data_IF_029759916060
#
_entry.id   IF_029759916060
#
_cell.length_a   1.000
_cell.length_b   1.000
_cell.length_c   1.000
_cell.angle_alpha   90.00
_cell.angle_beta   90.00
_cell.angle_gamma   90.00
#
_symmetry.space_group_name_H-M   'P 1'
#
loop_
_entity.id
_entity.type
_entity.pdbx_description
1 polymer ?
#
# COMPACT_ATOMS: atom_id res chain seq x y z
N UNK A 1 -55.57 23.22 -45.77
CA UNK A 1 -55.83 23.38 -47.14
C UNK A 1 -54.69 24.23 -47.37
N UNK A 2 -53.47 23.92 -48.07
CA UNK A 2 -52.71 22.28 -48.61
C UNK A 2 -51.63 22.83 -49.38
N UNK A 3 -50.56 22.65 -48.98
CA UNK A 3 -49.20 22.26 -50.13
C UNK A 3 -48.99 23.62 -51.05
N UNK A 4 -47.46 23.54 -50.99
CA UNK A 4 -46.39 23.18 -51.74
C UNK A 4 -44.62 24.31 -51.74
N UNK A 5 -43.71 22.65 -51.41
CA UNK A 5 -42.50 22.92 -51.09
C UNK A 5 -41.84 24.13 -52.61
N UNK A 6 -40.61 24.77 -52.37
CA UNK A 6 -39.93 24.83 -53.51
C UNK A 6 -38.34 24.93 -52.42
N UNK A 7 -37.45 24.18 -53.53
CA UNK A 7 -36.04 24.27 -52.60
C UNK A 7 -35.30 25.67 -53.69
N UNK A 8 -34.26 26.25 -52.53
CA UNK A 8 -33.61 27.18 -52.99
C UNK A 8 -31.95 26.48 -52.87
N UNK A 9 -31.11 26.55 -54.11
CA UNK A 9 -30.11 26.32 -54.04
C UNK A 9 -29.25 27.04 -53.90
N UNK A 10 -28.11 26.45 -52.98
CA UNK A 10 -27.28 27.22 -52.63
C UNK A 10 -26.40 27.50 -53.89
N UNK A 11 -25.64 28.85 -54.37
CA UNK A 11 -24.52 28.55 -55.02
C UNK A 11 -23.10 29.26 -54.70
N UNK A 12 -22.32 28.32 -54.38
CA UNK A 12 -20.76 28.61 -54.29
C UNK A 12 -19.97 28.71 -55.58
N UNK A 13 -19.17 30.34 -55.05
CA UNK A 13 -18.56 31.02 -56.03
C UNK A 13 -17.11 30.43 -56.12
N UNK A 14 -16.17 29.41 -56.96
CA UNK A 14 -15.23 29.23 -56.97
C UNK A 14 -13.99 29.89 -57.20
N UNK A 15 -13.36 30.42 -55.90
CA UNK A 15 -12.31 30.97 -56.04
C UNK A 15 -10.88 30.06 -56.10
N UNK A 16 -10.10 29.87 -57.62
CA UNK A 16 -8.72 28.63 -57.52
C UNK A 16 -7.15 29.38 -57.24
N UNK A 17 -7.08 29.06 -56.38
CA UNK A 17 -5.79 28.84 -55.96
C UNK A 17 -4.94 27.73 -56.40
N UNK A 18 -3.58 28.15 -56.98
CA UNK A 18 -2.23 27.38 -58.01
C UNK A 18 -2.08 25.96 -56.54
N UNK A 19 -2.33 24.94 -57.18
CA UNK A 19 -1.66 23.90 -56.72
C UNK A 19 -0.50 23.92 -56.27
N UNK A 20 0.61 24.10 -55.56
CA UNK A 20 1.32 23.63 -55.32
C UNK A 20 2.00 22.01 -54.54
N UNK A 21 2.15 20.77 -55.40
CA UNK A 21 2.15 19.79 -54.68
C UNK A 21 3.04 19.52 -54.11
N UNK A 22 2.57 19.50 -52.76
CA UNK A 22 3.30 18.56 -51.44
C UNK A 22 2.72 16.90 -51.18
N UNK A 23 3.73 16.47 -51.65
CA UNK A 23 3.08 14.73 -51.86
C UNK A 23 2.96 14.85 -50.45
N UNK A 24 1.76 14.44 -49.99
CA UNK A 24 0.97 13.82 -48.26
C UNK A 24 1.68 12.19 -48.72
N UNK A 25 3.15 12.35 -47.62
CA UNK A 25 3.13 10.85 -47.31
C UNK A 25 2.13 10.38 -46.50
N UNK A 26 1.53 9.56 -46.77
CA UNK A 26 0.69 9.27 -45.66
C UNK A 26 1.12 8.72 -44.21
N UNK A 27 0.60 8.97 -43.36
CA UNK A 27 1.97 9.09 -42.02
C UNK A 27 0.95 7.60 -41.99
N UNK A 28 2.26 6.45 -41.43
CA UNK A 28 2.26 4.95 -41.23
C UNK A 28 1.12 5.13 -40.49
N UNK A 29 0.11 3.79 -40.37
CA UNK A 29 -0.79 3.18 -39.64
C UNK A 29 -0.08 3.05 -38.06
N UNK A 30 -0.23 3.45 -37.40
CA UNK A 30 0.18 3.28 -35.62
C UNK A 30 -0.68 2.13 -35.69
N UNK A 31 -0.76 1.09 -36.05
CA UNK A 31 -0.92 -0.32 -35.79
C UNK A 31 -0.93 -1.03 -34.13
N UNK A 32 -2.51 -0.78 -33.40
CA UNK A 32 -2.33 -1.45 -32.40
C UNK A 32 -1.56 -2.28 -31.85
N UNK A 33 -0.56 -2.21 -30.90
CA UNK A 33 0.65 -2.59 -30.44
C UNK A 33 0.20 -4.55 -30.05
N UNK A 34 -0.53 -4.88 -30.02
CA UNK A 34 -1.23 -6.16 -29.50
C UNK A 34 -1.01 -6.89 -30.78
N UNK A 35 -0.12 -8.11 -30.93
CA UNK A 35 0.37 -8.95 -32.10
C UNK A 35 1.02 -8.23 -33.01
N UNK A 36 2.15 -7.93 -33.51
CA UNK A 36 2.71 -8.53 -34.32
C UNK A 36 3.95 -9.91 -33.80
N UNK A 37 3.45 -10.78 -34.49
CA UNK A 37 3.86 -11.85 -34.67
C UNK A 37 5.16 -12.01 -35.56
N UNK A 38 6.50 -11.68 -34.52
CA UNK A 38 7.93 -12.13 -35.84
C UNK A 38 8.42 -12.99 -34.98
N UNK A 39 8.34 -14.29 -35.37
CA UNK A 39 9.07 -15.19 -34.55
C UNK A 39 11.00 -14.79 -34.59
N UNK A 40 11.63 -14.60 -33.85
CA UNK A 40 12.69 -13.96 -33.44
C UNK A 40 13.70 -14.97 -34.66
N UNK A 41 14.34 -14.54 -35.34
CA UNK A 41 15.63 -14.84 -35.52
C UNK A 41 16.29 -15.68 -34.62
N UNK A 42 16.37 -16.97 -33.98
CA UNK A 42 16.88 -17.77 -32.96
C UNK A 42 18.59 -17.07 -32.89
N UNK A 43 18.21 -17.64 -31.87
CA UNK A 43 19.75 -17.79 -30.86
C UNK A 43 19.73 -15.99 -30.37
N UNK A 44 19.57 -15.51 -29.20
CA UNK A 44 20.36 -14.31 -28.38
C UNK A 44 21.43 -15.56 -27.77
N UNK A 45 22.80 -14.39 -28.19
CA UNK A 45 23.72 -14.58 -27.67
C UNK A 45 24.53 -14.09 -26.79
N UNK A 46 25.07 -13.89 -25.55
CA UNK A 46 25.69 -13.65 -24.93
C UNK A 46 27.28 -14.09 -24.65
N UNK A 47 27.90 -13.07 -24.64
CA UNK A 47 29.49 -13.34 -24.03
C UNK A 47 30.51 -12.57 -23.20
N UNK A 48 30.95 -12.96 -22.28
CA UNK A 48 31.60 -12.19 -21.31
C UNK A 48 32.60 -12.09 -21.60
N UNK A 49 33.80 -10.81 -21.35
CA UNK A 49 35.22 -10.75 -21.53
C UNK A 49 35.94 -9.80 -20.32
N UNK A 50 36.90 -10.14 -19.44
CA UNK A 50 36.80 -11.89 -19.58
C UNK A 50 36.10 -12.49 -18.72
N UNK A 51 36.17 -14.35 -19.17
CA UNK A 51 35.07 -14.53 -18.08
C UNK A 51 35.63 -15.75 -17.45
N UNK A 52 36.74 -15.92 -17.03
CA UNK A 52 37.32 -16.46 -16.12
C UNK A 52 38.19 -16.20 -15.01
N UNK A 53 38.63 -16.44 -14.30
CA UNK A 53 39.51 -15.89 -13.10
C UNK A 53 39.35 -14.82 -12.86
N UNK A 54 37.74 -14.82 -12.67
CA UNK A 54 37.72 -13.01 -12.04
C UNK A 54 37.66 -12.58 -10.69
N UNK A 55 37.70 -11.69 -10.20
CA UNK A 55 38.05 -11.14 -8.67
C UNK A 55 36.58 -10.33 -8.56
N UNK A 56 36.62 -10.25 -7.61
CA UNK A 56 35.23 -9.20 -6.67
C UNK A 56 35.45 -7.87 -7.28
N UNK A 57 34.48 -7.24 -7.82
CA UNK A 57 34.41 -5.82 -8.05
C UNK A 57 35.14 -5.82 -9.89
N UNK A 58 35.86 -6.67 -9.99
CA UNK A 58 36.44 -6.79 -11.52
C UNK A 58 35.30 -6.52 -12.57
N UNK A 59 35.88 -5.39 -13.38
CA UNK A 59 35.02 -4.92 -14.54
C UNK A 59 35.09 -5.94 -15.62
N UNK A 60 34.12 -6.75 -16.58
CA UNK A 60 34.17 -7.11 -17.68
C UNK A 60 33.15 -6.67 -18.31
N UNK A 61 33.36 -7.06 -19.88
CA UNK A 61 32.52 -6.48 -21.05
C UNK A 61 31.47 -7.32 -21.52
N UNK A 62 30.22 -7.49 -21.42
CA UNK A 62 29.23 -8.29 -22.09
C UNK A 62 29.16 -7.91 -23.35
N UNK A 63 29.17 -8.74 -24.23
CA UNK A 63 28.50 -8.41 -26.00
C UNK A 63 27.47 -9.56 -26.27
N UNK A 64 26.43 -9.08 -27.12
CA UNK A 64 25.80 -10.06 -27.09
C UNK A 64 24.96 -9.76 -28.41
N UNK A 65 24.15 -10.39 -29.27
CA UNK A 65 23.25 -9.98 -30.20
C UNK A 65 21.79 -11.08 -30.58
N UNK A 66 20.76 -10.53 -31.41
CA UNK A 66 19.94 -11.55 -31.51
C UNK A 66 18.38 -10.88 -30.31
N UNK A 67 18.80 -9.89 -29.69
CA UNK A 67 17.59 -8.73 -29.04
C UNK A 67 16.86 -7.72 -30.01
N UNK A 68 15.48 -7.61 -29.93
CA UNK A 68 14.95 -6.42 -30.37
C UNK A 68 15.53 -5.12 -30.64
N UNK A 69 15.72 -4.95 -31.79
CA UNK A 69 16.38 -3.39 -32.08
C UNK A 69 15.61 -2.74 -31.40
N UNK A 70 16.08 -1.58 -30.91
CA UNK A 70 15.69 -0.48 -29.87
C UNK A 70 14.76 -0.79 -28.40
N UNK A 71 14.64 -2.15 -28.28
CA UNK A 71 14.18 -2.52 -26.84
C UNK A 71 14.76 -2.21 -25.70
N UNK A 72 13.79 -1.85 -24.56
CA UNK A 72 14.31 -2.09 -23.23
C UNK A 72 15.19 -3.52 -23.18
N UNK A 73 15.99 -3.56 -22.21
CA UNK A 73 16.41 -4.75 -21.60
C UNK A 73 17.35 -4.95 -20.47
N UNK A 74 17.68 -6.00 -19.78
CA UNK A 74 18.22 -6.24 -18.25
C UNK A 74 19.25 -7.07 -18.62
N UNK A 75 20.42 -6.67 -17.85
CA UNK A 75 21.66 -7.94 -17.73
C UNK A 75 21.47 -7.59 -16.16
N UNK A 76 21.92 -8.94 -15.58
CA UNK A 76 22.37 -8.96 -13.61
C UNK A 76 22.98 -10.54 -13.77
N UNK A 77 23.27 -10.04 -12.60
CA UNK A 77 24.45 -11.40 -12.32
C UNK A 77 23.43 -12.60 -11.29
N UNK A 78 23.91 -14.03 -12.29
CA UNK A 78 22.70 -15.03 -11.68
C UNK A 78 23.46 -15.98 -11.17
N UNK A 79 22.72 -17.39 -10.29
CA UNK A 79 23.10 -18.73 -10.26
C UNK A 79 23.80 -18.85 -11.42
N UNK A 80 24.60 -20.31 -11.25
CA UNK A 80 25.07 -21.26 -12.61
C UNK A 80 23.87 -21.37 -13.84
N UNK A 81 23.13 -21.83 -13.48
CA UNK A 81 21.85 -22.09 -14.08
C UNK A 81 20.40 -21.13 -14.22
N UNK A 82 20.32 -20.56 -15.75
CA UNK A 82 19.18 -19.31 -15.48
C UNK A 82 18.45 -20.16 -15.91
N UNK A 83 16.77 -20.05 -14.97
CA UNK A 83 15.42 -20.99 -15.64
C UNK A 83 14.74 -20.22 -15.42
N UNK A 84 14.29 -18.69 -14.92
CA UNK A 84 14.05 -17.44 -14.69
C UNK A 84 14.65 -16.57 -14.24
N UNK A 85 14.01 -15.35 -14.19
CA UNK A 85 14.72 -14.42 -13.65
C UNK A 85 14.92 -14.10 -12.25
N UNK A 86 14.14 -15.24 -11.22
CA UNK A 86 14.30 -15.35 -9.86
C UNK A 86 15.47 -15.87 -9.40
N UNK A 87 16.21 -16.54 -10.62
CA UNK A 87 17.72 -17.40 -10.58
C UNK A 87 18.54 -15.89 -10.47
N UNK A 88 18.32 -14.68 -10.40
CA UNK A 88 19.60 -13.54 -10.79
C UNK A 88 19.15 -12.66 -9.53
N UNK A 89 20.64 -12.17 -9.20
CA UNK A 89 20.32 -11.10 -8.18
C UNK A 89 19.89 -9.53 -8.26
N UNK A 90 18.91 -9.43 -7.91
CA UNK A 90 18.10 -7.92 -8.73
C UNK A 90 19.01 -6.75 -8.21
N UNK A 91 20.06 -6.78 -7.37
CA UNK A 91 20.86 -5.82 -6.88
C UNK A 91 21.76 -5.53 -7.65
N UNK A 92 21.99 -6.24 -8.72
CA UNK A 92 23.23 -6.28 -9.64
C UNK A 92 22.46 -5.82 -11.19
N UNK A 93 21.23 -5.66 -11.14
CA UNK A 93 20.90 -5.14 -12.51
C UNK A 93 21.21 -3.85 -13.21
N UNK A 94 21.56 -3.94 -14.23
CA UNK A 94 21.62 -2.62 -15.27
C UNK A 94 20.67 -2.74 -16.15
N UNK A 95 20.11 -1.68 -16.71
CA UNK A 95 18.92 -1.34 -17.23
C UNK A 95 19.61 -0.97 -18.78
N UNK A 96 19.22 -1.05 -20.10
CA UNK A 96 19.82 -0.42 -21.04
C UNK A 96 18.79 -0.46 -22.82
N UNK A 97 19.03 -0.03 -23.27
CA UNK A 97 18.25 0.27 -24.61
C UNK A 97 19.06 -0.55 -25.87
N UNK A 98 18.52 -1.44 -26.29
CA UNK A 98 19.43 -2.32 -27.49
C UNK A 98 19.72 -1.18 -28.69
N UNK A 99 20.80 -1.51 -29.42
CA UNK A 99 21.17 -0.58 -30.24
C UNK A 99 19.95 -0.87 -31.43
N UNK A 100 20.50 -0.40 -32.62
CA UNK A 100 19.95 -0.44 -33.99
C UNK A 100 20.17 -1.60 -35.00
N UNK A 101 20.89 -2.32 -34.53
CA UNK A 101 21.74 -3.61 -34.91
C UNK A 101 20.48 -4.64 -34.42
N UNK A 102 20.44 -4.37 -32.75
CA UNK A 102 20.17 -5.51 -32.37
C UNK A 102 21.30 -6.40 -31.26
N UNK A 103 22.43 -5.96 -31.10
CA UNK A 103 23.37 -6.10 -30.74
C UNK A 103 23.45 -5.13 -29.57
N UNK A 104 24.42 -5.26 -28.74
CA UNK A 104 25.29 -5.11 -27.19
C UNK A 104 26.18 -5.01 -27.06
N UNK A 105 26.57 -4.04 -26.05
CA UNK A 105 27.91 -4.37 -25.40
C UNK A 105 27.96 -3.21 -24.59
N UNK A 106 28.48 -3.89 -23.11
CA UNK A 106 27.76 -3.46 -21.46
C UNK A 106 29.37 -3.66 -20.98
N UNK A 107 29.51 -3.08 -20.37
CA UNK A 107 30.48 -2.89 -19.20
C UNK A 107 29.51 -2.95 -17.84
N UNK A 108 29.74 -4.20 -16.66
CA UNK A 108 29.27 -4.32 -15.72
C UNK A 108 30.57 -4.84 -14.91
N UNK A 109 30.06 -4.62 -13.50
CA UNK A 109 31.23 -5.29 -12.16
C UNK A 109 30.74 -6.06 -11.81
N UNK A 110 31.86 -7.77 -11.59
CA UNK A 110 31.08 -8.75 -10.91
C UNK A 110 31.24 -8.65 -9.25
N UNK A 111 30.18 -9.61 -8.75
CA UNK A 111 30.18 -9.88 -7.38
C UNK A 111 30.99 -11.30 -7.08
N UNK A 112 31.39 -11.16 -6.11
CA UNK A 112 32.05 -12.46 -5.40
C UNK A 112 30.90 -13.24 -4.51
N UNK A 113 29.54 -12.80 -4.58
CA UNK A 113 28.56 -12.91 -3.90
C UNK A 113 27.42 -12.14 -4.08
N UNK A 114 26.67 -13.33 -4.96
CA UNK A 114 25.16 -12.87 -5.15
C UNK A 114 23.87 -13.12 -4.09
N UNK A 115 22.29 -13.04 -3.88
CA UNK A 115 21.63 -13.20 -3.46
C UNK A 115 20.20 -13.40 -4.48
N UNK A 116 19.87 -14.31 -4.71
CA UNK A 116 18.99 -14.69 -5.23
C UNK A 116 17.42 -14.85 -4.83
N UNK A 117 16.34 -14.64 -5.59
CA UNK A 117 15.23 -14.79 -4.76
C UNK A 117 15.11 -16.66 -4.80
N UNK A 118 15.46 -17.44 -5.52
CA UNK A 118 15.01 -18.92 -5.75
C UNK A 118 15.94 -19.48 -4.73
N UNK A 119 17.58 -18.78 -4.58
CA UNK A 119 18.70 -19.82 -3.76
C UNK A 119 19.25 -19.39 -3.12
N UNK A 120 18.78 -17.76 -2.41
CA UNK A 120 19.37 -17.59 -1.60
C UNK A 120 20.95 -16.61 -1.67
N UNK A 121 21.46 -16.74 -0.89
CA UNK A 121 23.30 -16.33 -0.86
C UNK A 121 23.92 -17.43 -1.85
N UNK A 122 24.57 -17.09 -2.36
CA UNK A 122 25.50 -17.98 -3.62
C UNK A 122 27.23 -17.30 -3.52
N UNK A 123 28.02 -17.78 -3.37
CA UNK A 123 29.21 -17.43 -3.42
C UNK A 123 30.18 -18.25 -4.97
N UNK A 124 30.14 -17.16 -5.37
CA UNK A 124 30.55 -17.70 -6.92
C UNK A 124 32.34 -17.89 -6.68
N UNK A 125 32.66 -17.75 -5.44
CA UNK A 125 34.52 -17.79 -5.39
C UNK A 125 34.33 -18.47 -4.35
N UNK A 126 33.13 -19.48 -3.56
CA UNK A 126 33.11 -20.58 -2.56
C UNK A 126 33.19 -21.85 -3.94
N UNK A 127 33.62 -21.96 -5.20
CA UNK A 127 33.69 -23.50 -5.54
C UNK A 127 31.85 -23.25 -6.39
N UNK A 128 31.14 -22.81 -6.08
CA UNK A 128 29.92 -22.43 -7.33
C UNK A 128 30.20 -21.36 -8.12
N UNK A 129 29.86 -21.87 -9.58
CA UNK A 129 29.74 -21.18 -11.05
C UNK A 129 28.35 -20.65 -10.83
N UNK A 130 28.77 -18.32 -10.75
CA UNK A 130 27.79 -18.37 -11.42
C UNK A 130 27.72 -17.61 -12.88
N UNK A 131 26.75 -17.05 -13.45
CA UNK A 131 26.70 -16.46 -14.92
C UNK A 131 26.26 -15.20 -14.94
N UNK A 132 25.94 -14.61 -16.02
CA UNK A 132 25.34 -12.87 -16.43
C UNK A 132 24.60 -13.30 -17.92
N UNK A 133 23.18 -12.84 -17.30
CA UNK A 133 22.01 -13.16 -17.94
C UNK A 133 22.13 -11.84 -18.68
N UNK A 134 21.08 -11.82 -19.74
CA UNK A 134 20.44 -10.73 -20.41
C UNK A 134 19.06 -11.32 -20.89
N UNK A 135 17.90 -10.53 -20.88
CA UNK A 135 16.50 -10.49 -21.37
C UNK A 135 15.89 -9.11 -21.77
N UNK A 136 15.06 -9.24 -22.63
CA UNK A 136 14.28 -8.12 -22.79
C UNK A 136 13.42 -7.75 -22.02
N UNK A 137 12.46 -6.81 -21.41
CA UNK A 137 11.67 -6.58 -20.49
C UNK A 137 10.71 -6.97 -20.76
N UNK A 138 10.04 -7.12 -22.24
CA UNK A 138 8.79 -7.36 -22.37
C UNK A 138 8.47 -8.39 -22.56
N UNK A 139 9.33 -9.59 -22.84
CA UNK A 139 9.19 -10.87 -23.03
C UNK A 139 10.08 -11.70 -21.96
N UNK A 140 9.61 -12.03 -20.69
CA UNK A 140 9.68 -12.63 -19.63
C UNK A 140 10.25 -13.95 -19.16
N UNK A 141 10.18 -14.69 -21.10
CA UNK A 141 10.39 -16.08 -20.52
C UNK A 141 11.00 -16.76 -21.39
N UNK A 142 11.14 -16.46 -22.74
CA UNK A 142 11.38 -16.68 -23.90
C UNK A 142 12.70 -16.56 -24.80
N UNK A 143 13.32 -15.01 -23.84
CA UNK A 143 14.80 -14.89 -24.18
C UNK A 143 16.33 -14.46 -23.40
N UNK A 144 15.94 -15.52 -22.34
CA UNK A 144 16.90 -15.04 -21.06
C UNK A 144 18.28 -16.13 -21.45
N UNK A 145 19.40 -15.13 -22.36
CA UNK A 145 20.34 -15.52 -22.26
C UNK A 145 21.64 -15.40 -21.37
N UNK A 146 22.07 -16.31 -20.76
CA UNK A 146 23.06 -16.37 -19.74
C UNK A 146 24.62 -17.36 -20.42
N UNK A 147 25.80 -16.81 -19.83
CA UNK A 147 27.13 -17.45 -19.93
C UNK A 147 27.46 -17.48 -18.39
N UNK A 148 27.99 -18.57 -18.19
CA UNK A 148 28.57 -19.07 -17.33
C UNK A 148 30.08 -18.29 -16.47
N UNK A 149 30.88 -17.44 -15.71
CA UNK A 149 32.00 -16.86 -15.41
C UNK A 149 32.39 -17.45 -13.85
N UNK A 150 33.50 -18.01 -14.62
CA UNK A 150 34.37 -18.21 -13.50
C UNK A 150 35.29 -17.06 -12.44
N UNK A 151 34.79 -16.92 -11.07
CA UNK A 151 35.13 -16.14 -10.12
C UNK A 151 36.10 -16.96 -9.68
N UNK A 152 37.58 -16.37 -9.07
CA UNK A 152 38.73 -16.76 -8.50
C UNK A 152 38.36 -16.78 -6.98
N UNK A 153 38.71 -17.70 -6.51
CA UNK A 153 38.65 -17.59 -4.82
C UNK A 153 40.25 -16.62 -4.71
N UNK A 154 39.90 -15.18 -3.94
CA UNK A 154 40.45 -14.28 -3.54
C UNK A 154 41.51 -15.04 -2.31
N UNK A 155 42.84 -15.01 -2.57
CA UNK A 155 43.81 -15.39 -1.79
C UNK A 155 42.99 -14.76 0.01
N UNK A 156 42.49 -15.53 0.38
CA UNK A 156 41.95 -14.96 1.83
C UNK A 156 42.33 -14.14 2.64
N UNK A 157 41.12 -13.42 1.91
CA UNK A 157 40.90 -11.82 3.40
C UNK A 157 40.48 -12.67 4.78
N UNK A 158 41.43 -12.65 5.11
CA UNK A 158 41.31 -12.87 6.58
C UNK A 158 39.72 -13.32 6.95
N UNK A 159 38.67 -14.79 7.08
CA UNK A 159 37.72 -14.69 7.75
C UNK A 159 37.29 -13.62 8.44
N UNK A 160 36.27 -12.94 8.30
CA UNK A 160 36.23 -11.47 9.21
C UNK A 160 36.11 -12.38 10.62
N UNK A 161 36.82 -11.51 11.53
CA UNK A 161 36.38 -11.48 13.08
C UNK A 161 34.58 -12.07 13.84
N UNK A 162 34.83 -13.27 14.40
CA UNK A 162 33.05 -13.82 14.28
C UNK A 162 32.52 -12.43 14.53
N UNK A 163 31.29 -12.22 14.15
CA UNK A 163 30.56 -10.62 14.50
C UNK A 163 30.49 -10.52 15.74
N UNK A 164 30.56 -9.54 16.88
CA UNK A 164 30.46 -9.45 18.07
C UNK A 164 29.33 -9.65 18.85
N UNK A 165 29.38 -10.22 19.84
CA UNK A 165 27.90 -11.19 20.08
C UNK A 165 27.29 -10.44 20.61
N UNK A 166 25.73 -9.89 19.85
CA UNK A 166 25.08 -8.71 20.35
C UNK A 166 24.76 -8.37 21.86
N UNK A 167 24.24 -7.44 22.33
CA UNK A 167 23.91 -6.94 23.21
C UNK A 167 22.57 -7.52 23.57
N UNK A 168 22.11 -8.05 24.73
CA UNK A 168 20.54 -8.41 24.43
C UNK A 168 20.06 -7.88 25.82
N UNK A 169 18.68 -6.86 25.32
CA UNK A 169 17.47 -6.35 26.05
C UNK A 169 16.22 -7.25 26.28
N UNK A 170 16.10 -7.74 27.32
CA UNK A 170 14.73 -8.50 27.19
C UNK A 170 13.66 -7.63 27.85
N UNK A 171 12.46 -7.77 27.08
CA UNK A 171 11.12 -7.02 27.76
C UNK A 171 9.70 -8.07 27.61
N UNK A 172 9.11 -7.94 28.29
CA UNK A 172 7.91 -8.55 28.61
C UNK A 172 6.38 -7.77 28.81
N UNK A 173 5.23 -7.81 28.40
CA UNK A 173 4.71 -7.44 28.55
C UNK A 173 3.52 -6.94 29.99
N UNK A 174 4.17 -7.87 31.01
CA UNK A 174 4.13 -7.71 32.62
C UNK A 174 5.72 -7.32 33.06
N UNK A 175 6.43 -7.24 32.35
CA UNK A 175 7.79 -6.73 32.60
C UNK A 175 8.54 -5.72 33.67
N UNK A 176 8.91 -6.00 34.88
CA UNK A 176 8.86 -4.49 36.06
C UNK A 176 10.31 -4.57 35.98
N UNK A 177 11.29 -5.50 35.75
CA UNK A 177 13.09 -5.45 35.76
C UNK A 177 13.55 -4.32 35.21
N UNK A 178 14.40 -3.90 36.30
CA UNK A 178 15.05 -2.38 35.69
C UNK A 178 16.67 -2.60 35.06
N UNK A 179 17.06 -3.94 34.97
CA UNK A 179 18.09 -4.58 34.05
C UNK A 179 17.72 -5.27 32.71
N UNK A 180 16.62 -5.45 32.56
CA UNK A 180 16.05 -5.74 31.16
C UNK A 180 16.90 -7.03 30.72
N UNK A 181 17.17 -8.00 31.72
CA UNK A 181 17.49 -9.60 31.43
C UNK A 181 16.30 -11.09 31.26
N UNK A 182 16.84 -11.83 30.73
CA UNK A 182 15.83 -12.60 30.33
C UNK A 182 15.25 -12.93 31.54
N UNK A 183 16.00 -13.28 32.81
CA UNK A 183 15.27 -13.87 34.06
C UNK A 183 14.37 -12.79 35.08
N UNK A 184 14.47 -11.40 34.47
CA UNK A 184 13.79 -10.18 34.64
C UNK A 184 13.99 -9.33 33.72
N UNK A 185 13.11 -9.49 32.55
CA UNK A 185 12.37 -8.97 31.83
C UNK A 185 11.94 -7.46 32.34
N UNK A 186 12.36 -6.52 31.30
CA UNK A 186 11.53 -5.21 31.99
C UNK A 186 10.18 -4.84 30.98
N UNK A 187 9.72 -3.26 31.06
CA UNK A 187 8.48 -3.18 29.87
C UNK A 187 9.16 -2.71 28.39
N UNK A 188 8.19 -2.91 27.47
CA UNK A 188 8.89 -2.45 26.39
C UNK A 188 9.32 -1.10 26.40
N UNK A 189 9.00 0.07 27.35
CA UNK A 189 9.57 1.64 27.17
C UNK A 189 11.16 1.33 27.85
N UNK A 190 10.81 0.52 29.12
CA UNK A 190 11.98 -0.06 29.69
C UNK A 190 13.57 -0.37 28.69
N UNK A 191 12.80 -0.93 27.84
CA UNK A 191 13.80 -1.69 26.91
C UNK A 191 14.34 -1.13 25.49
N UNK A 192 13.25 -0.12 25.44
CA UNK A 192 13.36 1.04 24.22
C UNK A 192 14.35 1.67 24.88
N UNK A 193 14.54 2.29 25.73
CA UNK A 193 15.43 3.65 26.48
C UNK A 193 16.65 2.80 27.07
N UNK A 194 17.13 1.66 27.11
CA UNK A 194 18.09 0.60 27.58
C UNK A 194 18.54 0.41 26.10
N UNK A 195 17.86 -0.16 25.17
CA UNK A 195 18.53 0.01 23.53
C UNK A 195 19.33 1.37 23.45
N UNK A 196 18.89 2.43 23.45
CA UNK A 196 18.79 3.91 23.65
C UNK A 196 20.18 4.39 24.18
N UNK A 197 20.41 3.98 25.23
CA UNK A 197 21.67 4.13 26.14
C UNK A 197 23.07 3.50 25.58
N UNK A 198 23.05 2.67 24.99
CA UNK A 198 23.67 1.45 24.13
C UNK A 198 24.02 1.97 23.26
N UNK A 199 23.16 2.65 22.00
CA UNK A 199 23.70 3.38 21.13
C UNK A 199 25.46 4.45 20.79
N UNK A 200 25.16 5.16 22.09
CA UNK A 200 26.60 5.56 21.57
C UNK A 200 27.82 5.18 21.73
N UNK A 201 27.91 3.99 22.15
CA UNK A 201 28.89 3.00 22.74
C UNK A 201 28.85 1.78 21.80
N UNK A 202 28.26 1.80 20.60
CA UNK A 202 28.06 -0.25 20.23
C UNK A 202 29.20 -0.40 19.62
N UNK A 203 29.33 -1.28 20.31
CA UNK A 203 30.83 -2.44 19.46
C UNK A 203 30.25 -3.75 18.79
N UNK A 204 28.71 -3.72 19.02
CA UNK A 204 28.00 -4.91 18.57
C UNK A 204 26.71 -4.70 18.26
N UNK A 205 25.45 -5.53 18.06
CA UNK A 205 24.31 -5.34 17.36
C UNK A 205 23.92 -5.22 18.72
N UNK A 206 22.86 -4.77 18.97
CA UNK A 206 21.58 -4.58 20.39
C UNK A 206 20.38 -5.25 20.14
N UNK A 207 20.42 -6.60 20.28
CA UNK A 207 19.21 -7.46 20.28
C UNK A 207 18.09 -6.62 21.60
N UNK A 208 16.91 -6.27 20.65
CA UNK A 208 15.36 -6.16 21.68
C UNK A 208 14.75 -7.81 22.06
N UNK A 209 14.68 -8.53 22.57
CA UNK A 209 13.82 -9.77 22.87
C UNK A 209 12.92 -9.14 23.37
N UNK A 210 11.42 -9.49 22.66
CA UNK A 210 10.48 -9.14 22.97
C UNK A 210 9.85 -10.77 23.71
N UNK A 211 9.62 -11.11 24.38
CA UNK A 211 9.00 -12.73 25.34
C UNK A 211 7.19 -12.50 24.71
N UNK A 212 6.85 -13.26 25.00
CA UNK A 212 5.55 -13.80 24.57
C UNK A 212 4.00 -13.30 24.97
N UNK A 213 2.97 -12.83 24.41
CA UNK A 213 1.74 -12.28 24.60
C UNK A 213 1.79 -10.83 24.33
N UNK A 214 0.76 -10.25 24.41
CA UNK A 214 0.05 -8.96 24.01
C UNK A 214 0.82 -7.73 24.91
N UNK A 215 1.73 -6.67 23.87
CA UNK A 215 1.98 -5.42 24.51
C UNK A 215 1.39 -4.56 24.13
N UNK A 216 -0.07 -4.09 25.30
CA UNK A 216 -1.18 -3.24 24.59
C UNK A 216 0.20 -1.33 25.29
N UNK A 217 -0.28 -0.99 24.03
CA UNK A 217 -0.01 0.46 23.87
C UNK A 217 -0.59 1.06 24.15
N UNK A 218 -0.31 2.20 24.94
CA UNK A 218 -1.09 3.58 25.24
C UNK A 218 -0.73 4.58 24.55
N UNK A 219 0.26 4.77 23.89
CA UNK A 219 0.82 5.80 23.00
C UNK A 219 1.94 5.20 21.64
N UNK A 220 1.93 5.73 20.48
CA UNK A 220 2.98 5.17 19.63
C UNK A 220 4.29 5.16 20.05
N UNK A 221 4.80 3.66 19.68
CA UNK A 221 6.30 3.83 20.05
C UNK A 221 6.99 4.48 19.07
N UNK A 222 7.97 5.74 19.98
CA UNK A 222 8.57 6.59 18.92
C UNK A 222 9.94 5.98 18.63
N UNK A 223 10.49 6.55 17.48
CA UNK A 223 12.03 6.40 17.25
C UNK A 223 12.47 6.79 16.68
N UNK A 224 13.67 8.04 17.12
CA UNK A 224 14.15 8.67 16.66
C UNK A 224 15.32 8.77 16.37
N UNK A 225 16.35 9.22 16.25
CA UNK A 225 18.34 9.33 15.73
C UNK A 225 18.89 8.35 16.61
N UNK A 226 18.71 8.30 18.23
CA UNK A 226 19.20 8.07 19.06
C UNK A 226 18.77 6.08 19.31
N UNK A 227 17.36 6.24 18.65
CA UNK A 227 16.96 4.58 19.06
C UNK A 227 17.27 3.99 17.83
N UNK A 228 18.45 4.19 16.87
CA UNK A 228 19.45 3.58 15.49
C UNK A 228 20.53 3.14 15.55
N UNK A 229 20.89 2.36 15.22
CA UNK A 229 21.83 1.54 15.45
C UNK A 229 23.49 2.45 14.80
N UNK A 230 24.22 2.57 15.38
CA UNK A 230 25.50 3.71 15.18
C UNK A 230 27.07 2.88 15.11
N UNK A 231 28.11 2.87 14.48
CA UNK A 231 28.87 2.81 14.34
C UNK A 231 28.88 1.09 13.06
N UNK A 232 28.27 1.21 12.65
CA UNK A 232 28.04 0.21 11.39
C UNK A 232 27.24 -1.01 12.60
N UNK A 233 26.93 -0.66 13.22
CA UNK A 233 26.06 -2.15 14.30
C UNK A 233 24.48 -1.50 13.86
N UNK A 234 23.66 -2.81 14.21
CA UNK A 234 22.32 -2.60 14.28
C UNK A 234 21.23 -2.33 15.62
N UNK A 235 20.39 -1.81 15.64
CA UNK A 235 19.28 -2.18 16.83
C UNK A 235 18.19 -2.78 16.03
N UNK A 236 17.90 -4.37 16.75
CA UNK A 236 17.01 -5.46 16.33
C UNK A 236 16.04 -5.55 16.96
N UNK A 237 14.76 -5.30 17.18
CA UNK A 237 13.51 -5.54 17.65
C UNK A 237 13.21 -6.83 17.17
N UNK A 238 13.08 -8.24 17.89
CA UNK A 238 13.10 -9.28 17.45
C UNK A 238 12.10 -9.86 18.33
N UNK A 239 11.09 -11.42 18.44
CA UNK A 239 11.02 -12.51 19.55
C UNK A 239 12.22 -12.80 20.14
N UNK A 240 11.69 -12.95 21.61
CA UNK A 240 12.25 -13.97 22.08
C UNK A 240 12.54 -15.86 21.75
N UNK A 241 13.15 -16.15 21.86
CA UNK A 241 13.06 -18.46 20.89
C UNK A 241 11.52 -18.58 21.34
N UNK A 242 10.89 -19.14 20.44
CA UNK A 242 9.39 -19.30 20.72
C UNK A 242 8.27 -18.28 20.93
N UNK A 243 8.54 -17.27 20.97
CA UNK A 243 7.79 -16.13 21.53
C UNK A 243 6.79 -15.41 20.19
N UNK A 244 6.00 -15.05 20.42
CA UNK A 244 5.00 -14.61 19.16
C UNK A 244 4.40 -13.30 19.98
N UNK A 245 5.27 -11.90 20.14
CA UNK A 245 4.49 -10.94 20.55
C UNK A 245 3.74 -10.24 19.24
N UNK A 246 2.62 -9.29 20.19
CA UNK A 246 1.95 -8.76 19.68
C UNK A 246 2.20 -7.18 19.71
N UNK A 247 2.23 -6.33 19.28
CA UNK A 247 2.29 -4.43 19.84
C UNK A 247 0.82 -4.60 19.51
N UNK A 248 -0.11 -4.20 20.04
CA UNK A 248 -1.60 -3.85 20.05
C UNK A 248 -2.21 -2.30 20.64
N UNK A 249 -2.56 -1.66 19.43
CA UNK A 249 -3.33 -0.71 19.71
C UNK A 249 -4.47 -0.76 20.35
N UNK A 250 -5.06 -1.83 20.88
CA UNK A 250 -6.43 -1.84 21.24
C UNK A 250 -6.59 -1.90 22.57
N UNK A 251 -7.71 -0.87 22.86
CA UNK A 251 -8.43 -1.24 24.66
C UNK A 251 -9.61 -2.12 24.40
N UNK A 252 -10.14 -2.12 25.98
CA UNK A 252 -11.50 -3.00 25.77
C UNK A 252 -12.28 -2.42 26.08
N UNK A 253 -13.69 -2.87 25.37
CA UNK A 253 -14.62 -1.98 25.61
C UNK A 253 -15.42 -2.76 26.68
N UNK A 254 -15.65 -1.57 28.14
CA UNK A 254 -16.33 -2.62 29.30
C UNK A 254 -17.54 -1.49 29.83
N UNK A 255 -18.12 -1.97 30.75
CA UNK A 255 -19.48 -1.05 31.37
C UNK A 255 -20.34 -1.25 30.38
N UNK A 256 -20.45 -2.54 29.68
CA UNK A 256 -22.02 -2.93 28.98
C UNK A 256 -23.15 -2.69 29.83
N UNK A 257 -24.55 -2.38 29.54
CA UNK A 257 -25.60 -2.09 29.30
C UNK A 257 -26.43 -2.28 28.44
N UNK A 258 -28.23 -3.01 29.11
CA UNK A 258 -28.80 -2.28 27.82
C UNK A 258 -29.06 -1.15 27.27
N UNK A 259 -29.01 -1.42 25.77
CA UNK A 259 -29.64 -0.80 25.06
C UNK A 259 -30.81 0.33 24.46
N UNK A 260 -31.16 1.26 24.26
CA UNK A 260 -32.31 1.86 23.71
C UNK A 260 -33.36 0.60 23.52
N UNK A 261 -32.68 -0.26 22.46
CA UNK A 261 -33.89 -1.19 21.69
C UNK A 261 -33.70 -2.71 21.90
N UNK A 262 -34.46 -3.50 21.80
CA UNK A 262 -34.38 -4.71 22.40
C UNK A 262 -32.95 -5.42 22.03
N UNK A 263 -32.08 -6.31 22.39
CA UNK A 263 -31.20 -6.83 21.73
C UNK A 263 -29.77 -5.66 21.42
N UNK A 264 -29.73 -4.84 21.57
CA UNK A 264 -28.55 -3.98 21.30
C UNK A 264 -28.13 -3.11 22.88
N UNK A 265 -26.99 -3.50 23.24
CA UNK A 265 -25.91 -3.21 24.07
C UNK A 265 -25.24 -2.11 23.68
N UNK A 266 -25.22 -1.24 25.09
CA UNK A 266 -24.50 0.19 25.05
C UNK A 266 -23.37 0.02 26.15
N UNK A 267 -21.87 0.70 26.03
CA UNK A 267 -20.97 0.92 26.72
C UNK A 267 -20.22 2.42 26.61
N UNK A 268 -19.94 3.14 27.27
CA UNK A 268 -19.10 4.18 27.72
C UNK A 268 -17.68 3.80 26.52
N UNK A 269 -17.02 4.54 25.75
CA UNK A 269 -15.88 4.94 24.94
C UNK A 269 -15.38 6.03 24.95
N UNK A 270 -14.23 6.00 25.49
CA UNK A 270 -12.95 7.65 25.37
C UNK A 270 -12.46 7.96 24.66
N UNK A 271 -12.87 7.43 23.39
CA UNK A 271 -11.77 7.54 22.10
C UNK A 271 -12.65 7.35 20.52
N UNK A 272 -12.93 7.64 19.78
CA UNK A 272 -13.50 7.54 18.67
C UNK A 272 -12.46 6.26 17.98
N UNK A 273 -13.28 5.21 17.01
CA UNK A 273 -12.67 4.05 16.00
C UNK A 273 -13.70 3.69 15.45
N UNK A 274 -13.11 3.32 14.10
CA UNK A 274 -13.67 2.62 12.71
C UNK A 274 -13.77 1.54 12.70
N UNK A 275 -13.36 0.43 13.85
CA UNK A 275 -13.37 -0.98 14.10
C UNK A 275 -13.94 -1.58 15.12
N UNK A 276 -14.37 -2.65 15.32
CA UNK A 276 -14.82 -3.49 16.87
C UNK A 276 -14.57 -5.08 16.52
N UNK A 277 -13.85 -5.21 17.62
CA UNK A 277 -13.39 -6.81 17.42
C UNK A 277 -14.02 -7.39 18.79
N UNK A 278 -14.37 -8.53 18.81
CA UNK A 278 -15.19 -9.93 19.23
C UNK A 278 -14.64 -11.11 19.57
N UNK A 279 -13.51 -11.38 20.18
CA UNK A 279 -13.36 -12.92 20.24
C UNK A 279 -12.04 -12.59 19.22
N UNK A 280 -11.51 -11.48 18.81
CA UNK A 280 -10.49 -11.64 17.50
C UNK A 280 -11.27 -11.35 16.37
N UNK A 281 -12.40 -11.48 16.43
CA UNK A 281 -13.37 -11.27 15.21
C UNK A 281 -13.86 -9.59 15.18
N UNK A 282 -13.32 -9.06 13.68
CA UNK A 282 -13.68 -7.87 13.31
C UNK A 282 -15.42 -8.10 12.80
N UNK A 283 -16.08 -6.78 13.98
CA UNK A 283 -17.35 -7.16 13.09
C UNK A 283 -17.65 -5.71 12.19
N UNK A 284 -18.82 -6.26 11.99
CA UNK A 284 -19.05 -4.87 10.49
C UNK A 284 -19.76 -3.53 11.45
N UNK A 285 -19.51 -2.75 11.28
CA UNK A 285 -20.26 -1.35 11.12
C UNK A 285 -21.50 -1.12 10.87
N UNK A 286 -22.72 -0.44 11.95
CA UNK A 286 -24.05 -0.79 11.29
C UNK A 286 -23.89 -0.04 9.75
N UNK A 287 -25.08 -0.15 8.51
CA UNK A 287 -25.24 -0.04 7.49
C UNK A 287 -26.44 -0.30 6.68
N UNK A 288 -26.78 0.61 6.27
CA UNK A 288 -28.07 0.34 5.15
C UNK A 288 -28.54 1.44 4.52
N UNK A 289 -29.62 1.11 4.14
CA UNK A 289 -30.43 2.38 3.53
C UNK A 289 -31.92 2.42 4.64
N UNK A 290 -32.23 3.68 4.61
CA UNK A 290 -33.85 3.77 4.97
C UNK A 290 -34.58 2.79 4.15
N UNK A 291 -35.80 2.05 4.91
CA UNK A 291 -37.17 1.49 4.11
C UNK A 291 -37.84 2.70 3.08
N UNK A 292 -37.97 1.85 1.67
CA UNK A 292 -39.24 3.44 1.15
C UNK A 292 -38.51 4.45 1.44
N UNK A 293 -37.26 5.15 0.31
CA UNK A 293 -36.50 6.10 0.42
C UNK A 293 -36.04 5.85 -0.62
N UNK A 294 -35.97 7.11 -1.57
CA UNK A 294 -35.13 7.06 -2.50
C UNK A 294 -34.68 8.36 -2.87
N UNK A 295 -33.23 8.78 -3.54
CA UNK A 295 -32.74 9.51 -2.98
C UNK A 295 -32.66 10.84 -4.54
N UNK A 296 -32.50 12.07 -4.45
CA UNK A 296 -32.26 12.41 -5.56
C UNK A 296 -30.93 13.60 -5.37
N UNK A 297 -30.34 13.47 -6.04
CA UNK A 297 -28.77 14.70 -5.82
C UNK A 297 -29.34 16.19 -5.99
N UNK A 298 -28.93 16.93 -4.84
CA UNK A 298 -28.62 18.47 -4.83
C UNK A 298 -28.09 18.88 -5.03
N UNK A 299 -27.55 20.19 -5.16
CA UNK A 299 -25.60 21.11 -5.41
C UNK A 299 -25.18 20.77 -3.87
N UNK A 300 -26.05 20.63 -2.71
CA UNK A 300 -25.47 20.64 -0.89
C UNK A 300 -25.88 19.26 -0.41
N UNK A 301 -26.54 18.07 -1.56
CA UNK A 301 -26.61 17.04 -0.85
C UNK A 301 -27.67 16.13 -1.19
N UNK A 302 -28.83 15.93 -0.82
CA UNK A 302 -29.78 15.06 -1.36
C UNK A 302 -31.53 15.42 -1.21
N UNK A 303 -32.34 15.24 -2.06
CA UNK A 303 -33.72 15.24 -1.68
C UNK A 303 -34.21 13.64 -1.52
N UNK A 304 -34.75 13.59 -0.38
CA UNK A 304 -35.48 12.25 0.03
C UNK A 304 -37.05 12.33 -0.40
N UNK A 305 -37.94 10.83 -1.08
CA UNK A 305 -38.95 10.60 -0.87
C UNK A 305 -39.80 10.15 0.39
N UNK A 306 -38.98 10.36 1.36
CA UNK A 306 -39.47 9.92 2.85
C UNK A 306 -38.85 10.78 3.90
N UNK A 307 -39.53 10.88 5.25
CA UNK A 307 -39.27 11.51 6.28
C UNK A 307 -38.22 10.60 7.40
N UNK A 308 -38.31 9.38 6.60
CA UNK A 308 -37.60 8.14 7.44
C UNK A 308 -36.54 8.39 8.38
N UNK A 309 -35.59 9.05 8.06
CA UNK A 309 -34.55 9.69 8.36
C UNK A 309 -34.64 11.10 9.59
N UNK A 310 -35.89 11.39 9.92
CA UNK A 310 -35.91 12.22 10.90
C UNK A 310 -35.87 11.61 12.42
N UNK A 311 -36.31 10.04 12.15
CA UNK A 311 -35.82 9.74 13.42
C UNK A 311 -34.20 9.19 14.15
N UNK A 312 -34.03 9.23 13.46
CA UNK A 312 -32.71 8.99 13.89
C UNK A 312 -31.34 10.12 14.49
N UNK A 313 -31.28 9.15 15.54
CA UNK A 313 -30.70 9.84 17.20
C UNK A 313 -29.92 10.79 16.56
N UNK A 314 -28.69 10.95 15.44
CA UNK A 314 -27.65 11.05 15.43
C UNK A 314 -27.03 11.56 14.03
N UNK A 315 -27.74 12.00 13.07
CA UNK A 315 -27.47 12.09 12.16
C UNK A 315 -26.32 12.47 11.15
N UNK A 316 -25.73 13.44 12.01
CA UNK A 316 -24.11 13.97 11.63
C UNK A 316 -23.01 12.80 11.77
N UNK A 317 -23.26 11.82 12.62
CA UNK A 317 -22.11 10.92 12.98
C UNK A 317 -22.34 10.24 12.11
N UNK A 318 -23.17 9.95 11.09
CA UNK A 318 -23.46 9.02 9.65
C UNK A 318 -22.83 9.80 8.61
N UNK A 319 -22.47 8.42 7.58
CA UNK A 319 -21.40 8.86 6.24
C UNK A 319 -22.93 8.08 5.18
N UNK A 320 -22.97 9.20 4.32
CA UNK A 320 -23.20 8.16 2.92
C UNK A 320 -22.24 7.84 2.05
N UNK A 321 -22.45 6.47 1.72
CA UNK A 321 -21.10 5.75 1.12
C UNK A 321 -21.77 5.72 -0.37
N UNK A 322 -20.24 6.15 -1.21
CA UNK A 322 -20.45 5.80 -2.67
C UNK A 322 -19.61 4.82 -3.26
N UNK A 323 -20.09 3.28 -3.59
CA UNK A 323 -19.43 2.65 -3.83
C UNK A 323 -19.34 2.90 -5.34
N UNK A 324 -18.12 3.09 -6.18
CA UNK A 324 -17.85 3.64 -8.21
C UNK A 324 -18.52 5.04 -8.07
N UNK A 325 -18.24 5.84 -6.78
CA UNK A 325 -18.54 7.03 -7.02
C UNK A 325 -17.95 8.41 -8.36
N UNK A 326 -16.71 8.18 -7.40
CA UNK A 326 -15.68 9.05 -7.76
C UNK A 326 -15.01 8.51 -9.01
N UNK A 327 -15.08 7.28 -9.76
CA UNK A 327 -14.47 6.48 -10.84
C UNK A 327 -14.87 4.93 -10.16
N UNK A 328 -14.55 3.90 -11.06
CA UNK A 328 -15.20 2.49 -10.70
C UNK A 328 -14.15 2.02 -9.83
N UNK A 329 -13.20 2.56 -9.28
CA UNK A 329 -12.29 1.86 -8.61
C UNK A 329 -12.13 2.31 -7.21
N UNK A 330 -13.38 3.34 -6.97
CA UNK A 330 -13.72 4.14 -5.58
C UNK A 330 -14.84 3.59 -4.64
N UNK A 331 -14.18 4.00 -3.27
CA UNK A 331 -15.57 3.94 -2.51
C UNK A 331 -15.37 5.09 -1.63
N UNK A 332 -16.46 6.10 -1.49
CA UNK A 332 -15.85 7.42 -0.85
C UNK A 332 -17.36 7.34 0.18
N UNK A 333 -16.68 7.57 1.62
CA UNK A 333 -17.79 8.24 2.33
C UNK A 333 -18.08 9.56 3.00
N UNK A 334 -18.98 10.52 2.71
CA UNK A 334 -18.92 11.71 2.95
C UNK A 334 -19.73 11.92 4.39
N UNK A 335 -19.75 12.69 5.81
CA UNK A 335 -20.45 12.66 6.71
C UNK A 335 -21.26 13.63 6.33
N UNK A 336 -23.00 12.86 6.80
CA UNK A 336 -24.02 13.87 6.56
C UNK A 336 -23.71 15.08 7.42
N UNK A 337 -24.32 16.47 6.94
CA UNK A 337 -23.87 17.62 7.67
C UNK A 337 -25.32 18.54 8.45
N UNK A 338 -26.67 18.06 7.93
CA UNK A 338 -27.76 18.28 8.77
C UNK A 338 -28.70 17.40 7.29
N UNK A 339 -30.37 17.07 8.28
CA UNK A 339 -31.15 16.49 7.96
C UNK A 339 -32.39 17.84 7.77
N UNK A 340 -33.30 18.22 7.39
CA UNK A 340 -34.24 18.87 7.72
C UNK A 340 -35.67 18.27 6.73
N UNK A 341 -36.18 17.65 7.13
CA UNK A 341 -37.71 16.94 6.73
C UNK A 341 -37.22 15.90 5.57
N UNK A 342 -37.63 16.04 4.29
CA UNK A 342 -37.10 15.28 3.13
C UNK A 342 -35.39 16.09 2.81
N UNK A 343 -35.15 16.58 3.56
CA UNK A 343 -33.71 17.16 2.44
C UNK A 343 -32.74 16.77 3.21
N UNK A 344 -31.31 16.37 3.27
CA UNK A 344 -29.98 15.85 3.48
C UNK A 344 -29.10 17.13 2.56
N UNK A 345 -28.46 17.83 3.92
CA UNK A 345 -27.46 18.43 3.67
C UNK A 345 -26.64 17.70 3.81
N UNK A 346 -25.28 17.29 3.08
CA UNK A 346 -23.89 16.88 2.86
C UNK A 346 -22.88 17.95 3.84
N UNK A 347 -21.81 17.02 4.37
CA UNK A 347 -20.74 17.48 5.25
C UNK A 347 -19.84 18.64 4.12
N UNK A 348 -18.93 19.61 4.44
CA UNK A 348 -18.14 20.15 3.56
C UNK A 348 -16.95 20.00 5.12
N UNK A 349 -15.34 19.80 3.61
CA UNK A 349 -15.58 20.26 2.67
C UNK A 349 -15.77 18.57 2.10
N UNK A 350 -15.93 17.68 2.31
CA UNK A 350 -15.69 16.39 1.69
C UNK A 350 -16.90 16.54 0.32
N UNK A 351 -18.07 17.24 0.36
CA UNK A 351 -19.33 17.13 -0.72
C UNK A 351 -18.74 18.09 -1.67
N UNK A 352 -18.01 18.94 -1.77
CA UNK A 352 -17.37 20.06 -2.55
C UNK A 352 -16.15 19.33 -3.01
N UNK A 353 -15.28 18.05 -2.26
CA UNK A 353 -14.25 17.45 -3.09
C UNK A 353 -14.47 16.59 -4.02
N UNK A 354 -16.26 15.97 -3.64
CA UNK A 354 -16.91 15.01 -4.66
C UNK A 354 -16.94 15.56 -5.77
N UNK A 355 -17.27 17.26 -5.92
CA UNK A 355 -17.66 17.56 -7.18
C UNK A 355 -16.70 18.77 -7.46
N UNK A 356 -15.39 18.72 -7.23
CA UNK A 356 -14.30 18.84 -8.12
C UNK A 356 -14.41 18.79 -9.67
N UNK A 357 -14.20 19.57 -10.56
CA UNK A 357 -14.12 19.51 -11.93
C UNK A 357 -12.94 18.64 -12.31
N UNK A 358 -13.52 18.13 -13.04
CA UNK A 358 -11.71 16.62 -13.65
C UNK A 358 -11.16 17.40 -14.65
N UNK A 359 -11.45 18.98 -14.16
CA UNK A 359 -9.99 20.00 -15.21
C UNK A 359 -9.09 20.02 -14.17
N UNK A 360 -7.76 19.39 -14.68
CA UNK A 360 -6.55 20.00 -14.35
C UNK A 360 -5.28 19.43 -13.60
N UNK A 361 -5.54 17.86 -13.54
CA UNK A 361 -4.45 17.14 -12.73
C UNK A 361 -4.13 16.30 -13.71
N UNK A 362 -2.97 16.67 -14.96
CA UNK A 362 -2.10 16.51 -15.86
C UNK A 362 -1.07 15.74 -15.18
N UNK A 363 -0.82 15.03 -14.16
CA UNK A 363 0.60 14.23 -13.92
C UNK A 363 1.05 12.71 -15.05
N UNK A 364 0.03 12.01 -15.17
CA UNK A 364 0.34 10.85 -16.14
C UNK A 364 0.18 10.50 -18.00
N UNK A 365 1.48 10.99 -18.30
CA UNK A 365 1.42 10.97 -20.29
C UNK A 365 0.96 9.33 -20.11
N UNK A 366 0.64 8.53 -19.89
CA UNK A 366 0.54 7.24 -20.25
C UNK A 366 -1.30 6.89 -20.28
N UNK A 367 -1.82 7.69 -19.50
CA UNK A 367 -3.58 7.28 -19.51
C UNK A 367 -3.82 8.52 -20.73
N UNK A 368 -4.23 7.71 -21.72
CA UNK A 368 -5.75 8.77 -22.58
C UNK A 368 -6.83 9.19 -21.62
N UNK A 369 -6.56 9.93 -20.87
CA UNK A 369 -7.60 10.84 -20.23
C UNK A 369 -7.94 12.10 -21.12
N UNK A 370 -8.44 12.64 -21.98
CA UNK A 370 -8.74 13.42 -22.63
C UNK A 370 -8.88 14.87 -21.75
N UNK A 371 -9.11 14.89 -20.63
CA UNK A 371 -9.64 15.81 -19.71
C UNK A 371 -8.16 15.96 -18.57
N UNK A 372 -7.57 15.16 -18.27
CA UNK A 372 -6.38 15.17 -17.63
C UNK A 372 -6.85 15.53 -16.11
N UNK A 373 -8.12 14.81 -15.35
CA UNK A 373 -8.60 14.67 -13.83
C UNK A 373 -9.75 13.56 -13.13
N UNK A 374 -9.41 13.53 -12.34
CA UNK A 374 -9.95 12.35 -11.48
C UNK A 374 -11.75 12.57 -11.98
N UNK A 375 -12.89 11.70 -11.87
CA UNK A 375 -14.17 12.04 -12.07
C UNK A 375 -14.90 12.38 -11.06
N UNK A 376 -15.25 13.42 -10.51
CA UNK A 376 -15.77 13.73 -9.78
C UNK A 376 -17.41 13.05 -9.67
N UNK A 377 -18.16 12.68 -8.52
CA UNK A 377 -19.07 12.17 -8.24
C UNK A 377 -20.07 12.37 -9.45
N UNK A 378 -20.79 11.44 -9.90
CA UNK A 378 -21.65 11.28 -10.82
C UNK A 378 -22.96 12.37 -10.15
N UNK A 379 -23.37 12.99 -11.10
CA UNK A 379 -24.42 14.04 -10.66
C UNK A 379 -26.08 12.98 -10.42
N UNK A 380 -25.97 12.21 -11.07
CA UNK A 380 -26.67 10.88 -11.05
C UNK A 380 -26.58 10.06 -9.75
N UNK A 381 -25.46 9.85 -9.30
CA UNK A 381 -24.92 9.18 -8.04
C UNK A 381 -26.05 9.14 -7.31
N UNK A 382 -26.59 8.16 -5.90
CA UNK A 382 -27.38 7.97 -4.72
C UNK A 382 -26.26 7.32 -3.62
N UNK A 383 -26.74 7.66 -2.75
CA UNK A 383 -25.87 6.69 -1.56
C UNK A 383 -26.09 5.52 -1.70
N UNK A 384 -24.87 4.03 -1.57
CA UNK A 384 -25.48 2.82 -2.01
C UNK A 384 -25.73 2.53 -0.27
N UNK A 385 -25.67 3.02 0.67
CA UNK A 385 -25.41 2.84 2.09
C UNK A 385 -25.31 3.72 2.86
N UNK A 386 -26.36 4.05 4.06
CA UNK A 386 -25.08 4.99 5.40
C UNK A 386 -24.60 4.01 6.47
N UNK A 387 -23.74 4.46 6.84
CA UNK A 387 -22.62 4.07 7.71
C UNK A 387 -22.93 4.51 9.10
N UNK A 388 -22.48 3.45 10.28
CA UNK A 388 -22.84 4.30 11.79
C UNK A 388 -24.19 4.92 12.22
N UNK A 389 -25.13 4.26 11.53
CA UNK A 389 -26.38 4.32 11.76
C UNK A 389 -27.03 3.65 12.99
N UNK A 390 -27.36 3.90 14.34
CA UNK A 390 -27.78 2.90 15.31
C UNK A 390 -29.03 2.35 14.46
N UNK A 391 -30.24 3.15 14.11
CA UNK A 391 -31.68 2.99 13.77
C UNK A 391 -31.43 1.57 12.67
N UNK A 392 -30.20 1.69 11.81
CA UNK A 392 -30.18 0.31 10.46
C UNK A 392 -28.97 -0.66 11.18
N UNK A 393 -28.79 -0.72 12.70
CA UNK A 393 -27.85 -1.66 12.93
C UNK A 393 -28.83 -3.57 13.02
N UNK A 394 -28.25 -4.61 12.77
CA UNK A 394 -28.50 -5.66 12.39
C UNK A 394 -27.96 -6.57 13.71
N UNK A 395 -28.19 -8.01 13.45
CA UNK A 395 -27.48 -8.67 14.99
C UNK A 395 -25.67 -9.34 14.22
N UNK A 396 -25.08 -8.65 14.88
CA UNK A 396 -23.96 -8.87 14.68
C UNK A 396 -22.53 -7.44 14.40
N UNK A 397 -23.97 -6.23 14.52
CA UNK A 397 -23.36 -4.83 13.71
C UNK A 397 -23.13 -4.13 14.75
N UNK A 398 -22.32 -3.16 14.88
CA UNK A 398 -21.86 -2.21 15.90
C UNK A 398 -21.91 -0.67 15.47
N UNK A 399 -22.31 0.08 15.86
CA UNK A 399 -22.24 1.99 15.83
C UNK A 399 -21.58 2.55 16.96
N UNK A 400 -20.89 3.94 16.95
CA UNK A 400 -20.56 4.52 17.91
C UNK A 400 -21.36 6.02 17.59
N UNK A 401 -21.67 6.07 18.49
CA UNK A 401 -21.88 8.19 18.69
C UNK A 401 -20.82 8.83 19.62
N UNK A 402 -20.12 8.98 18.69
CA UNK A 402 -18.77 10.14 18.85
C UNK A 402 -19.23 11.28 19.62
N UNK A 403 -20.50 12.16 19.63
CA UNK A 403 -21.12 13.00 20.59
C UNK A 403 -21.33 13.03 22.18
N UNK A 404 -21.37 11.15 22.22
CA UNK A 404 -22.02 11.09 23.78
C UNK A 404 -21.27 10.20 23.99
N UNK A 405 -19.87 9.83 23.14
CA UNK A 405 -18.58 8.75 23.41
C UNK A 405 -19.87 7.77 23.86
N UNK A 406 -20.71 6.91 23.03
CA UNK A 406 -21.06 6.00 23.32
C UNK A 406 -21.20 5.08 22.15
N UNK A 407 -20.63 3.42 22.29
CA UNK A 407 -20.64 2.72 21.41
C UNK A 407 -21.71 1.73 21.97
N UNK A 408 -22.57 1.72 20.88
CA UNK A 408 -24.17 0.62 20.52
C UNK A 408 -23.29 -0.78 19.97
N UNK A 409 -23.55 -1.95 20.29
CA UNK A 409 -23.54 -3.32 19.87
C UNK A 409 -24.71 -4.13 20.01
N UNK A 410 -25.06 -4.74 18.53
CA UNK A 410 -26.12 -6.11 18.86
C UNK A 410 -25.51 -7.48 18.33
N UNK A 411 -24.88 -8.05 19.76
CA UNK A 411 -24.73 -9.19 19.89
C UNK A 411 -25.38 -10.29 18.87
N UNK A 412 -24.76 -10.86 18.20
CA UNK A 412 -25.12 -12.38 16.72
C UNK A 412 -26.14 -12.92 17.48
N UNK A 413 -25.17 -13.44 19.06
CA UNK A 413 -26.07 -15.24 19.82
C UNK A 413 -26.75 -13.95 20.46
N UNK A 414 -26.74 -12.86 20.69
CA UNK A 414 -28.01 -11.98 21.69
C UNK A 414 -27.39 -11.89 23.13
N UNK A 415 -26.35 -12.46 23.48
CA UNK A 415 -25.55 -12.39 25.13
C UNK A 415 -25.12 -11.73 25.25
N UNK A 416 -25.31 -11.16 26.70
CA UNK A 416 -24.25 -9.98 27.13
C UNK A 416 -22.65 -10.12 26.86
N UNK A 417 -22.42 -8.50 26.20
CA UNK A 417 -21.27 -8.59 25.87
C UNK A 417 -19.51 -8.44 26.32
N UNK A 418 -20.01 -8.30 27.60
CA UNK A 418 -19.22 -8.57 29.14
C UNK A 418 -19.02 -9.98 28.98
N UNK A 419 -19.28 -11.06 28.21
CA UNK A 419 -19.22 -12.36 28.21
C UNK A 419 -17.68 -12.74 27.32
N UNK A 420 -17.30 -11.55 26.29
CA UNK A 420 -16.49 -11.52 25.19
C UNK A 420 -15.35 -10.86 25.17
N UNK A 421 -14.32 -10.83 25.04
CA UNK A 421 -13.13 -10.18 24.60
C UNK A 421 -13.34 -8.82 23.84
N UNK A 422 -14.56 -8.18 24.05
CA UNK A 422 -14.76 -7.01 23.06
C UNK A 422 -13.69 -5.85 23.12
N UNK A 423 -13.23 -5.22 22.04
CA UNK A 423 -11.76 -4.69 21.81
C UNK A 423 -11.83 -3.87 20.64
N UNK A 424 -11.52 -2.42 20.73
CA UNK A 424 -11.38 -1.10 19.55
C UNK A 424 -9.47 -0.54 19.82
N UNK A 425 -9.61 -0.63 18.19
CA UNK A 425 -8.51 0.30 18.27
C UNK A 425 -8.44 1.91 18.89
N UNK A 426 -7.47 2.23 19.62
CA UNK A 426 -7.65 3.35 20.50
C UNK A 426 -5.98 4.19 20.03
N UNK A 427 -5.14 3.67 18.97
CA UNK A 427 -4.12 4.14 18.45
C UNK A 427 -3.89 3.97 16.84
N UNK A 428 -3.96 5.52 15.94
CA UNK A 428 -3.66 5.38 14.71
C UNK A 428 -2.44 4.86 14.30
N UNK A 429 -1.75 5.48 15.48
CA UNK A 429 0.04 4.57 14.72
C UNK A 429 0.47 3.83 16.08
N UNK A 430 1.09 2.53 15.77
CA UNK A 430 1.26 2.12 17.06
C UNK A 430 3.33 1.98 16.80
N UNK A 431 3.78 2.22 15.55
CA UNK A 431 5.59 2.63 15.45
C UNK A 431 5.45 4.04 15.02
N UNK A 432 6.41 4.82 15.07
CA UNK A 432 6.71 5.91 14.25
C UNK A 432 8.16 5.70 14.00
N UNK A 433 8.74 6.29 12.91
CA UNK A 433 10.19 5.80 13.45
C UNK A 433 10.91 7.18 12.24
N UNK A 434 11.20 8.29 13.12
CA UNK A 434 11.43 9.48 12.10
C UNK A 434 13.00 9.72 12.87
N UNK A 435 13.85 9.83 11.67
CA UNK A 435 15.87 9.67 11.13
C UNK A 435 16.48 8.77 11.99
N UNK A 436 15.96 7.45 12.64
CA UNK A 436 16.41 6.82 12.72
C UNK A 436 17.08 5.78 12.14
N UNK A 437 18.23 5.31 12.09
CA UNK A 437 18.84 4.34 11.16
C UNK A 437 19.25 2.97 11.50
N UNK A 438 19.33 2.06 10.56
CA UNK A 438 19.68 0.86 11.08
C UNK A 438 19.24 -0.27 12.28
N UNK A 439 17.90 0.56 12.39
CA UNK A 439 16.98 -0.07 12.88
C UNK A 439 15.90 -1.38 11.95
N UNK A 440 16.01 -2.38 13.28
CA UNK A 440 15.14 -3.38 12.50
C UNK A 440 14.01 -4.05 13.32
N UNK A 441 12.86 -4.26 12.51
CA UNK A 441 11.80 -5.13 13.71
C UNK A 441 11.81 -6.12 12.58
N UNK A 442 11.75 -7.46 13.57
CA UNK A 442 11.81 -8.47 12.18
C UNK A 442 10.88 -9.45 13.32
N UNK A 443 9.96 -10.42 12.81
CA UNK A 443 9.05 -11.62 13.63
C UNK A 443 7.80 -11.27 14.27
N UNK A 444 7.64 -9.47 14.63
CA UNK A 444 6.66 -9.00 15.20
C UNK A 444 5.49 -9.03 14.54
N UNK A 445 4.03 -9.16 15.33
CA UNK A 445 2.96 -8.50 14.97
C UNK A 445 2.57 -7.49 15.55
N UNK A 446 1.85 -6.72 14.36
CA UNK A 446 1.26 -4.99 14.52
C UNK A 446 -0.14 -4.99 14.64
N UNK A 447 -1.33 -5.41 15.30
CA UNK A 447 -2.54 -5.04 15.42
C UNK A 447 -3.10 -4.06 16.23
N UNK A 448 -4.22 -3.82 15.30
CA UNK A 448 -5.08 -3.04 16.18
C UNK A 448 -4.38 -1.30 15.89
N UNK A 449 -4.09 -0.86 14.86
CA UNK A 449 -3.66 0.15 14.31
C UNK A 449 -5.22 0.71 14.05
N UNK A 450 -6.02 1.72 14.39
CA UNK A 450 -7.05 2.39 13.83
C UNK A 450 -7.37 3.63 13.09
N UNK A 451 -8.03 4.12 12.34
CA UNK A 451 -7.77 5.01 11.65
C UNK A 451 -8.85 5.95 11.27
N UNK A 452 -9.47 7.11 11.88
CA UNK A 452 -10.48 8.03 12.15
C UNK A 452 -10.77 9.04 11.27
N UNK A 453 -9.49 9.80 10.28
CA UNK A 453 -9.38 10.54 9.58
C UNK A 453 -11.08 10.58 8.90
N UNK A 454 -11.60 9.01 8.24
CA UNK A 454 -13.14 9.44 7.47
C UNK A 454 -14.12 10.19 8.69
N UNK A 455 -13.80 10.27 9.51
CA UNK A 455 -14.96 10.78 10.57
C UNK A 455 -15.36 11.81 10.77
N UNK A 456 -13.73 12.69 10.28
CA UNK A 456 -14.02 14.29 10.12
C UNK A 456 -14.90 14.94 9.21
N UNK A 457 -15.24 16.04 8.87
CA UNK A 457 -15.93 16.84 8.38
C UNK A 457 -15.18 16.67 6.54
N UNK A 458 -14.13 16.03 6.53
CA UNK A 458 -13.33 16.06 5.41
C UNK A 458 -13.85 14.50 4.81
N UNK A 459 -14.28 13.87 5.54
CA UNK A 459 -14.17 12.96 5.34
C UNK A 459 -13.41 11.64 4.35
N UNK A 460 -13.80 10.84 3.45
CA UNK A 460 -13.30 9.85 2.55
C UNK A 460 -13.40 10.52 0.77
N UNK A 461 -13.08 11.21 0.80
CA UNK A 461 -13.28 11.85 -0.66
C UNK A 461 -11.81 11.06 -1.69
N UNK A 462 -11.94 9.81 -1.71
CA UNK A 462 -10.63 9.30 -2.57
C UNK A 462 -10.57 9.41 -3.84
N UNK A 463 -9.30 9.12 -4.04
CA UNK A 463 -8.65 9.90 -5.33
C UNK A 463 -8.22 8.33 -6.27
N UNK A 464 -7.60 7.51 -5.76
CA UNK A 464 -7.16 6.12 -5.99
C UNK A 464 -6.30 6.05 -4.67
N UNK A 465 -5.64 4.63 -4.61
CA UNK A 465 -4.58 4.08 -3.92
C UNK A 465 -5.29 4.58 -2.48
N UNK A 466 -6.48 4.93 -2.01
CA UNK A 466 -6.98 5.92 -0.52
C UNK A 466 -6.26 7.09 -0.57
N UNK A 467 -5.55 7.59 -1.63
CA UNK A 467 -5.59 8.98 -1.19
C UNK A 467 -6.58 10.06 -1.22
N UNK A 468 -6.84 10.66 -0.15
CA UNK A 468 -7.79 11.47 -0.15
C UNK A 468 -7.74 13.00 -0.14
N UNK A 469 -8.85 13.93 -1.17
CA UNK A 469 -9.18 14.71 -1.20
C UNK A 469 -9.58 15.99 0.31
N UNK A 470 -8.95 16.89 0.61
CA UNK A 470 -8.81 17.13 2.23
C UNK A 470 -9.00 18.93 2.09
N UNK A 471 -9.55 19.70 3.09
CA UNK A 471 -9.77 21.06 2.97
C UNK A 471 -10.30 22.04 2.45
#
# INVERSE_FOLDING_TARGET
MGRKRSRSKLALALSAAVLAGAALTAAPSIANPGNRGGTLPGVTTLAVSPVDRLVDGQTVTVTGTGLIPMQPFTLEECAAVVTSTNDCDPTTALHSTINTSGDYTITTSIRATVTTPNQGRIGCDEGTTCSIAAWEDNLQAGSIAYQGIGVTPTPGTPSPPPAPTPKVVFASPSGTGKACTQHAPCSLITAQHMAESLVPTMQSDVDVRLGDGVYALTQALKFGPQDGGANGFRVVYQPAPGAHPVLSGAQPITGWTPGPRPGVWQAPVAFDTRQLYVDGQRLPLSSGLPANTDFVQTPTGFLMTSTAMDSWSDPTDAAAVFTYGDGVWTQTACNIGSISGMTITMAQSCWDNLHMPSEGVQELGWVDSPSGGFPGLSPKKTPDFFQNVPELMTKGTWSINRHSHTLFYMPADGKDPSTHAVLAPALQTLVSVDGASNLSFTGLTFSYGGWTGPDTPDGFAQMQADWTLTG
#
